data_IF_552596116826
#
_entry.id   IF_552596116826
#
_cell.length_a   1.000
_cell.length_b   1.000
_cell.length_c   1.000
_cell.angle_alpha   90.00
_cell.angle_beta   90.00
_cell.angle_gamma   90.00
#
_symmetry.space_group_name_H-M   'P 1'
#
loop_
_entity.id
_entity.type
_entity.pdbx_description
1 polymer ?
#
# COMPACT_ATOMS: atom_id res chain seq x y z
N UNK A 1 -0.48 -21.41 -10.45
CA UNK A 1 -1.76 -20.10 -9.52
C UNK A 1 -0.64 -18.82 -10.53
N UNK A 2 0.22 -18.71 -10.32
CA UNK A 2 1.22 -17.41 -10.39
C UNK A 2 0.54 -17.70 -12.14
N UNK A 3 0.54 -18.40 -12.92
CA UNK A 3 0.88 -18.05 -14.49
C UNK A 3 -0.58 -17.44 -15.14
N UNK A 4 -1.37 -17.40 -14.28
CA UNK A 4 -2.71 -16.82 -14.54
C UNK A 4 -2.87 -14.91 -14.31
N UNK A 5 -2.49 -15.33 -13.34
CA UNK A 5 -2.08 -13.76 -12.73
C UNK A 5 -0.38 -12.81 -13.47
N UNK A 6 -0.12 -13.93 -14.02
CA UNK A 6 1.35 -12.99 -14.92
C UNK A 6 0.61 -12.73 -16.76
N UNK A 7 -0.13 -13.81 -17.12
CA UNK A 7 -1.34 -13.54 -18.43
C UNK A 7 -2.16 -12.43 -18.05
N UNK A 8 -2.79 -12.44 -17.07
CA UNK A 8 -3.74 -11.24 -16.93
C UNK A 8 -2.79 -9.70 -17.15
N UNK A 9 -1.85 -9.37 -16.62
CA UNK A 9 -0.77 -8.59 -16.21
C UNK A 9 -0.18 -8.45 -17.31
N UNK A 10 -0.29 -8.94 -18.64
CA UNK A 10 0.73 -8.97 -19.69
C UNK A 10 0.44 -7.85 -20.51
N UNK A 11 -0.59 -7.08 -20.76
CA UNK A 11 -1.03 -5.69 -21.39
C UNK A 11 -0.04 -4.54 -20.55
N UNK A 12 -0.87 -4.82 -19.27
CA UNK A 12 -0.25 -3.90 -18.26
C UNK A 12 1.37 -3.53 -18.31
N UNK A 13 2.37 -5.35 -18.37
CA UNK A 13 3.91 -5.54 -18.45
C UNK A 13 3.98 -4.73 -19.78
N UNK A 14 3.35 -5.45 -20.98
CA UNK A 14 3.97 -4.95 -21.79
C UNK A 14 3.95 -3.17 -22.37
N UNK A 15 2.96 -2.52 -21.43
CA UNK A 15 2.60 -1.43 -21.47
C UNK A 15 3.45 -0.32 -20.72
N UNK A 16 3.88 -1.02 -19.59
CA UNK A 16 5.16 -0.62 -18.83
C UNK A 16 6.28 -0.83 -19.81
N UNK A 17 6.81 -2.03 -20.03
CA UNK A 17 7.82 -1.88 -20.71
C UNK A 17 7.71 -1.13 -21.96
N UNK A 18 7.24 -1.13 -22.88
CA UNK A 18 6.93 -0.15 -24.11
C UNK A 18 7.06 1.80 -23.29
N UNK A 19 6.57 1.60 -22.17
CA UNK A 19 6.52 3.49 -21.53
C UNK A 19 7.62 3.55 -21.00
N UNK A 20 8.30 2.49 -20.83
CA UNK A 20 9.88 2.87 -19.81
C UNK A 20 10.25 1.92 -20.15
N UNK A 21 12.06 2.43 -20.83
CA UNK A 21 12.44 1.39 -21.29
C UNK A 21 13.36 0.83 -20.41
N UNK A 22 13.49 0.62 -19.19
CA UNK A 22 13.99 -0.06 -18.16
C UNK A 22 12.86 0.18 -16.77
N UNK A 23 11.74 -1.30 -16.40
CA UNK A 23 11.16 -0.96 -15.69
C UNK A 23 12.21 -2.24 -14.44
N UNK A 24 12.55 -1.98 -13.20
CA UNK A 24 13.11 -2.84 -12.82
C UNK A 24 12.24 -3.97 -12.04
N UNK A 25 13.16 -5.11 -11.70
CA UNK A 25 12.17 -6.49 -11.17
C UNK A 25 11.66 -6.28 -10.33
N UNK A 26 12.38 -5.99 -9.06
CA UNK A 26 11.13 -5.15 -7.83
C UNK A 26 9.71 -4.77 -8.04
N UNK A 27 10.21 -3.77 -8.62
CA UNK A 27 8.68 -3.08 -9.42
C UNK A 27 7.55 -4.03 -9.44
N UNK A 28 8.47 -4.90 -10.56
CA UNK A 28 7.38 -5.58 -11.54
C UNK A 28 7.10 -6.57 -10.81
N UNK A 29 7.64 -7.35 -10.21
CA UNK A 29 7.84 -8.49 -8.94
C UNK A 29 6.46 -7.82 -8.13
N UNK A 30 6.18 -6.52 -7.55
CA UNK A 30 5.57 -6.33 -6.84
C UNK A 30 3.95 -5.83 -7.18
N UNK A 31 3.87 -5.72 -8.89
CA UNK A 31 2.68 -5.58 -9.72
C UNK A 31 2.53 -7.22 -9.91
N UNK A 32 3.04 -7.76 -9.65
CA UNK A 32 2.67 -9.16 -10.21
C UNK A 32 2.19 -10.02 -8.91
N UNK A 33 2.51 -9.58 -7.65
CA UNK A 33 2.15 -9.80 -6.68
C UNK A 33 0.91 -9.44 -6.13
N UNK A 34 0.55 -8.12 -6.55
CA UNK A 34 -0.74 -7.40 -6.24
C UNK A 34 -1.71 -8.36 -6.62
N UNK A 35 -1.06 -8.12 -7.95
CA UNK A 35 -2.66 -8.69 -9.06
C UNK A 35 -2.86 -10.42 -8.76
N UNK A 36 -1.95 -11.17 -8.33
CA UNK A 36 -2.19 -12.34 -7.74
C UNK A 36 -3.37 -12.48 -6.62
N UNK A 37 -2.34 -11.48 -5.73
CA UNK A 37 -3.32 -11.75 -3.98
C UNK A 37 -4.76 -11.16 -4.36
N UNK A 38 -4.73 -10.36 -5.41
CA UNK A 38 -6.60 -9.41 -5.54
C UNK A 38 -7.10 -11.24 -6.32
N UNK A 39 -6.38 -11.93 -7.06
CA UNK A 39 -7.09 -13.20 -7.68
C UNK A 39 -7.20 -14.47 -6.59
N UNK A 40 -6.47 -14.29 -5.66
CA UNK A 40 -6.40 -14.88 -4.44
C UNK A 40 -7.99 -14.57 -3.51
N UNK A 41 -7.91 -13.48 -3.05
CA UNK A 41 -8.62 -12.99 -2.36
C UNK A 41 -10.00 -13.33 -2.39
N UNK A 42 -10.71 -12.73 -3.95
CA UNK A 42 -11.60 -13.23 -4.67
C UNK A 42 -12.27 -14.65 -4.50
N UNK A 43 -11.31 -15.29 -4.58
CA UNK A 43 -11.49 -16.65 -4.08
C UNK A 43 -11.60 -17.25 -2.89
N UNK A 44 -10.76 -16.74 -1.63
CA UNK A 44 -10.93 -16.37 -0.37
C UNK A 44 -11.89 -16.00 -0.05
N UNK A 45 -12.37 -15.25 -0.40
CA UNK A 45 -13.77 -14.24 0.24
C UNK A 45 -15.19 -14.69 0.35
N UNK A 46 -14.98 -15.63 -0.49
CA UNK A 46 -16.45 -16.55 0.07
C UNK A 46 -16.70 -17.69 0.88
N UNK A 47 -15.37 -17.83 1.64
CA UNK A 47 -15.31 -19.07 3.05
C UNK A 47 -15.15 -18.24 4.16
N UNK A 48 -14.88 -16.95 4.20
CA UNK A 48 -13.57 -15.92 5.32
C UNK A 48 -14.50 -14.60 5.66
N UNK A 49 -14.96 -14.52 7.12
CA UNK A 49 -15.48 -13.31 8.16
C UNK A 49 -14.69 -12.24 7.56
N UNK A 50 -13.40 -12.21 7.94
CA UNK A 50 -12.70 -10.51 7.90
C UNK A 50 -11.27 -11.22 7.59
N UNK A 51 -10.97 -10.55 6.56
CA UNK A 51 -9.64 -10.83 5.68
C UNK A 51 -8.40 -8.89 6.60
N UNK A 52 -7.60 -9.18 6.74
CA UNK A 52 -7.17 -8.03 7.22
C UNK A 52 -5.32 -8.30 6.22
N UNK A 53 -5.35 -7.00 5.71
CA UNK A 53 -4.16 -6.94 4.98
C UNK A 53 -3.34 -6.39 5.57
N UNK A 54 -2.48 -6.64 6.10
CA UNK A 54 -1.08 -6.03 6.41
C UNK A 54 -0.14 -5.81 5.68
N UNK A 55 0.24 -4.57 5.50
CA UNK A 55 1.49 -4.13 3.72
C UNK A 55 -0.25 -4.35 2.89
N UNK A 56 -0.82 -4.01 2.78
CA UNK A 56 -2.20 -3.97 1.45
C UNK A 56 -1.86 -3.34 0.51
N UNK A 57 -2.80 -3.23 -0.30
CA UNK A 57 -2.64 -2.62 -1.83
C UNK A 57 -2.43 -1.07 -1.97
N UNK A 58 -2.99 -0.13 -0.88
CA UNK A 58 -2.43 1.06 -0.48
C UNK A 58 -1.29 1.14 -0.65
N UNK A 59 -0.31 0.32 0.26
CA UNK A 59 1.44 0.69 0.49
C UNK A 59 2.02 0.13 -0.15
N UNK A 60 1.09 -1.41 -1.65
CA UNK A 60 2.16 -1.85 -2.43
C UNK A 60 2.55 -0.81 -3.44
N UNK A 61 0.96 -0.37 -4.01
CA UNK A 61 1.00 1.06 -4.76
C UNK A 61 2.04 2.09 -4.59
N UNK A 62 1.88 2.40 -3.53
CA UNK A 62 2.35 3.57 -2.85
C UNK A 62 3.97 3.39 -3.17
N UNK A 63 4.47 2.26 -2.60
CA UNK A 63 6.15 1.65 -2.97
C UNK A 63 6.13 1.76 -4.24
N UNK A 64 5.54 1.42 -5.33
CA UNK A 64 5.67 1.48 -6.70
C UNK A 64 6.11 3.25 -6.89
N UNK A 65 5.32 3.62 -6.51
CA UNK A 65 5.04 5.48 -6.41
C UNK A 65 6.19 6.33 -6.17
N UNK A 66 6.75 5.36 -4.47
CA UNK A 66 8.08 6.56 -4.50
C UNK A 66 9.36 5.65 -4.41
N UNK A 67 9.70 4.34 -5.55
CA UNK A 67 10.41 3.75 -5.94
C UNK A 67 9.87 3.24 -7.46
N UNK A 68 9.75 4.14 -7.95
CA UNK A 68 9.52 3.80 -9.65
C UNK A 68 9.99 5.04 -10.20
N UNK A 69 10.50 4.66 -11.74
CA UNK A 69 10.95 5.35 -12.92
C UNK A 69 9.80 6.90 -12.63
N UNK A 70 10.40 8.06 -12.78
CA UNK A 70 9.54 9.05 -12.38
C UNK A 70 8.17 8.79 -14.03
N UNK A 71 8.83 8.20 -14.74
CA UNK A 71 7.87 8.09 -16.24
C UNK A 71 6.49 6.89 -15.67
N UNK A 72 6.30 6.57 -14.42
CA UNK A 72 5.51 5.51 -13.93
C UNK A 72 4.37 6.90 -13.53
N UNK A 73 5.08 8.10 -13.54
CA UNK A 73 3.96 9.18 -13.39
C UNK A 73 3.43 9.40 -14.64
N UNK A 74 3.51 9.42 -15.76
CA UNK A 74 3.15 10.11 -16.46
C UNK A 74 1.58 9.42 -17.48
N UNK A 75 1.27 10.17 -18.73
CA UNK A 75 0.41 9.99 -19.36
C UNK A 75 -0.93 8.02 -19.41
N UNK A 76 -0.25 7.76 -19.77
CA UNK A 76 -0.51 6.24 -19.97
C UNK A 76 -0.07 5.46 -18.81
N UNK A 77 1.15 5.45 -18.12
CA UNK A 77 1.20 4.82 -16.73
C UNK A 77 0.60 5.27 -15.22
N UNK A 78 -0.16 6.48 -15.49
CA UNK A 78 -0.80 7.42 -14.05
C UNK A 78 -2.27 6.30 -15.01
N UNK A 79 -2.91 6.37 -16.04
CA UNK A 79 -4.19 5.87 -16.50
C UNK A 79 -4.12 4.65 -16.09
N UNK A 80 -3.02 3.68 -15.95
CA UNK A 80 -3.15 1.87 -15.81
C UNK A 80 -2.95 1.79 -14.06
N UNK A 81 -2.26 2.86 -13.59
CA UNK A 81 -2.34 3.12 -11.89
C UNK A 81 -3.65 3.19 -11.42
N UNK A 82 -4.32 4.04 -11.88
CA UNK A 82 -5.88 4.59 -11.75
C UNK A 82 -6.75 3.32 -12.04
N UNK A 83 -6.44 2.84 -12.95
CA UNK A 83 -7.64 1.25 -12.90
C UNK A 83 -7.29 0.02 -12.04
N UNK A 84 -5.64 0.23 -11.55
CA UNK A 84 -4.91 -0.87 -10.96
C UNK A 84 -5.77 -0.59 -9.06
N UNK A 85 -5.54 0.74 -8.57
CA UNK A 85 -6.27 1.39 -7.74
C UNK A 85 -7.76 0.90 -7.80
N UNK A 86 -8.81 1.47 -9.12
CA UNK A 86 -10.10 0.91 -8.59
C UNK A 86 -10.61 -0.42 -8.81
N UNK A 87 -9.64 -1.20 -9.23
CA UNK A 87 -9.99 -2.69 -9.23
C UNK A 87 -9.85 -3.22 -7.58
N UNK A 88 -9.13 -2.88 -7.43
CA UNK A 88 -9.16 -2.86 -5.50
C UNK A 88 -9.97 -2.25 -5.02
N UNK A 89 -10.60 -1.16 -5.35
CA UNK A 89 -11.22 -0.58 -4.41
C UNK A 89 -12.83 -1.14 -3.92
N UNK A 90 -13.80 -1.82 -4.72
CA UNK A 90 -14.67 -3.16 -4.45
C UNK A 90 -14.22 -4.50 -3.32
N UNK A 91 -13.07 -4.32 -3.35
CA UNK A 91 -12.60 -5.38 -2.41
C UNK A 91 -11.98 -5.24 -0.50
N UNK A 92 -12.22 -3.72 -0.88
CA UNK A 92 -11.83 -2.98 0.43
C UNK A 92 -13.27 -2.07 1.04
N UNK A 93 -13.48 -2.44 3.17
CA UNK A 93 -14.39 -2.11 2.91
C UNK A 93 -13.66 -0.77 3.95
N UNK A 94 -12.38 -1.33 4.57
CA UNK A 94 -12.11 0.03 5.29
C UNK A 94 -10.10 0.38 4.61
N UNK A 95 -9.77 1.24 4.91
CA UNK A 95 -8.03 1.22 5.06
C UNK A 95 -8.37 2.02 6.29
N UNK A 96 -6.91 1.34 7.09
CA UNK A 96 -6.31 2.34 8.42
C UNK A 96 -5.24 2.76 8.41
N UNK A 97 -4.87 3.45 8.12
CA UNK A 97 -3.51 4.63 8.33
C UNK A 97 -3.07 4.20 9.74
N UNK A 98 -1.86 4.14 9.70
CA UNK A 98 -1.38 4.67 11.43
C UNK A 98 -0.09 5.21 10.88
N UNK A 99 -0.20 6.94 11.27
CA UNK A 99 0.74 7.68 10.78
C UNK A 99 0.99 8.17 12.57
N UNK A 100 2.66 8.31 12.50
CA UNK A 100 3.39 9.04 13.62
C UNK A 100 3.68 10.20 13.03
N UNK A 101 4.04 11.06 14.10
CA UNK A 101 4.66 12.43 14.35
C UNK A 101 6.15 11.90 13.50
N UNK A 102 7.05 12.82 12.52
CA UNK A 102 8.39 12.54 11.99
C UNK A 102 9.51 11.98 13.35
N UNK A 103 9.48 13.24 14.39
CA UNK A 103 10.62 12.54 15.29
C UNK A 103 10.36 11.27 16.28
N UNK A 104 8.68 10.95 16.33
CA UNK A 104 8.04 9.42 16.92
C UNK A 104 8.76 8.29 15.89
N UNK A 105 8.45 8.90 14.49
CA UNK A 105 9.07 7.70 13.78
C UNK A 105 10.21 7.47 13.10
N UNK A 106 11.01 8.42 13.58
CA UNK A 106 12.48 8.60 13.19
C UNK A 106 13.18 7.82 14.49
N UNK A 107 12.31 8.17 15.60
CA UNK A 107 13.12 7.46 17.15
C UNK A 107 12.92 6.03 16.89
N UNK A 108 11.60 5.59 16.50
CA UNK A 108 11.34 4.56 16.84
C UNK A 108 12.08 3.31 15.30
N UNK A 109 12.59 3.75 14.33
CA UNK A 109 13.24 3.09 13.17
C UNK A 109 14.95 2.97 13.86
N UNK A 110 15.24 4.23 14.70
CA UNK A 110 17.03 4.25 14.81
C UNK A 110 16.56 3.04 16.29
N UNK A 111 15.34 2.85 17.21
CA UNK A 111 15.84 2.00 17.87
C UNK A 111 15.33 0.60 17.36
N UNK A 112 15.12 0.42 16.64
CA UNK A 112 14.78 -1.00 15.37
C UNK A 112 15.75 -2.18 15.26
N UNK A 113 16.00 -3.26 16.26
CA UNK A 113 16.85 -4.26 15.88
C UNK A 113 16.22 -5.14 14.51
N UNK A 114 16.43 -4.50 13.65
CA UNK A 114 15.98 -5.26 12.26
C UNK A 114 17.40 -5.58 10.98
N UNK A 115 17.71 -7.12 11.23
CA UNK A 115 18.99 -7.77 10.74
C UNK A 115 19.23 -7.54 8.88
N UNK A 116 17.95 -6.87 8.36
CA UNK A 116 18.08 -6.44 6.97
C UNK A 116 17.51 -4.94 7.03
N UNK A 117 18.20 -4.07 7.45
CA UNK A 117 17.56 -2.85 7.86
C UNK A 117 18.28 -1.51 6.50
N UNK A 118 17.60 -1.91 5.85
CA UNK A 118 18.10 -0.56 4.54
C UNK A 118 18.39 0.71 4.78
N UNK A 119 17.28 0.71 5.73
CA UNK A 119 17.21 2.10 6.43
C UNK A 119 18.13 2.98 7.47
N UNK A 120 19.14 1.80 7.79
CA UNK A 120 20.34 1.52 8.99
C UNK A 120 20.85 2.95 8.34
N UNK A 121 21.65 3.18 7.52
CA UNK A 121 22.88 4.10 6.60
C UNK A 121 21.46 5.73 6.43
N UNK A 122 20.86 5.39 6.39
CA UNK A 122 19.76 7.15 6.37
C UNK A 122 20.00 7.55 7.60
N UNK A 123 20.30 8.94 6.88
CA UNK A 123 20.24 10.04 8.04
C UNK A 123 18.43 10.41 8.21
N UNK A 124 18.40 10.95 9.77
CA UNK A 124 17.02 11.58 9.74
C UNK A 124 16.83 12.47 9.36
N UNK A 125 17.31 13.02 8.18
CA UNK A 125 16.59 13.40 7.26
C UNK A 125 16.14 12.99 5.92
N UNK A 126 16.88 12.17 5.59
CA UNK A 126 16.26 10.87 4.37
C UNK A 126 15.62 10.30 5.50
N UNK A 127 15.21 9.72 6.45
CA UNK A 127 14.01 9.35 7.04
C UNK A 127 12.85 10.00 6.92
N UNK A 128 13.03 11.00 7.69
CA UNK A 128 11.88 12.00 7.50
C UNK A 128 11.65 12.51 5.44
N UNK A 129 12.37 12.90 4.62
CA UNK A 129 12.34 12.93 3.63
C UNK A 129 11.09 11.72 2.41
N UNK A 130 12.23 10.78 2.98
CA UNK A 130 11.24 8.86 2.70
C UNK A 130 9.62 9.18 3.17
N UNK A 131 9.49 9.30 4.46
CA UNK A 131 8.49 9.57 5.35
C UNK A 131 7.39 10.73 4.32
N UNK A 132 7.67 11.32 4.35
CA UNK A 132 6.63 12.44 3.56
C UNK A 132 6.52 11.90 2.00
N UNK A 133 7.80 11.62 1.63
CA UNK A 133 7.36 10.94 -0.15
C UNK A 133 6.27 9.95 -0.13
N UNK A 134 6.38 8.84 1.34
CA UNK A 134 5.32 7.55 1.53
C UNK A 134 4.30 8.33 1.81
N UNK A 135 3.62 9.81 2.61
CA UNK A 135 2.11 10.25 2.73
C UNK A 135 1.91 10.94 1.79
N UNK A 136 2.87 11.18 0.78
CA UNK A 136 2.32 11.87 -0.48
C UNK A 136 2.09 10.96 -1.51
N UNK A 137 2.05 9.61 -1.72
CA UNK A 137 2.29 8.42 -2.64
C UNK A 137 0.44 7.89 -1.77
N UNK A 138 0.49 7.92 -0.63
CA UNK A 138 -0.59 7.07 0.31
C UNK A 138 -1.70 8.21 -0.26
N UNK A 139 -1.38 9.63 -0.13
CA UNK A 139 -2.51 10.58 -0.75
C UNK A 139 -3.31 10.33 -2.27
N UNK A 140 -2.06 10.05 -2.94
CA UNK A 140 -2.43 9.72 -4.47
C UNK A 140 -3.25 8.79 -4.75
N UNK A 141 -2.59 7.37 -4.13
CA UNK A 141 -3.65 6.41 -4.11
C UNK A 141 -4.40 6.12 -3.24
N UNK A 142 -4.79 6.27 -2.24
CA UNK A 142 -6.16 6.49 -2.06
C UNK A 142 -7.35 7.45 -3.01
N UNK A 143 -6.85 8.13 -2.79
CA UNK A 143 -7.32 9.25 -3.90
C UNK A 143 -8.32 8.13 -4.99
N UNK A 144 -7.54 7.45 -5.47
CA UNK A 144 -8.29 6.46 -6.79
C UNK A 144 -8.93 5.17 -5.77
N UNK A 145 -8.45 4.41 -4.65
CA UNK A 145 -8.77 3.50 -4.15
C UNK A 145 -10.16 3.57 -3.56
N UNK A 146 -10.43 4.59 -2.44
CA UNK A 146 -11.98 4.48 -1.80
C UNK A 146 -12.31 6.27 -2.06
N UNK A 147 -13.74 6.30 -1.87
CA UNK A 147 -14.31 6.93 -1.61
C UNK A 147 -13.93 7.78 0.34
N UNK A 148 -13.95 8.71 0.28
CA UNK A 148 -12.90 8.95 1.34
C UNK A 148 -13.29 8.41 2.72
N UNK A 149 -14.76 8.06 2.75
CA UNK A 149 -15.26 7.70 4.17
C UNK A 149 -14.96 6.42 4.27
N UNK A 150 -13.87 6.03 3.54
CA UNK A 150 -13.23 4.34 3.88
C UNK A 150 -12.61 4.35 5.00
N UNK A 151 -11.38 5.43 4.67
CA UNK A 151 -10.20 5.73 5.04
C UNK A 151 -9.90 6.26 6.40
N UNK A 152 -9.43 5.70 7.48
CA UNK A 152 -9.16 6.17 8.89
C UNK A 152 -7.87 5.87 9.00
N UNK A 153 -7.69 7.63 9.83
CA UNK A 153 -6.49 7.74 10.02
C UNK A 153 -6.16 7.51 11.60
N UNK A 154 -5.35 6.47 11.96
CA UNK A 154 -5.31 6.55 13.76
C UNK A 154 -3.86 6.93 14.14
N UNK A 155 -3.66 7.77 14.87
CA UNK A 155 -2.09 8.54 15.40
C UNK A 155 -1.61 7.44 15.88
N UNK A 156 -0.49 7.07 15.92
CA UNK A 156 0.53 6.47 16.53
C UNK A 156 1.75 7.18 16.95
N UNK A 157 1.23 8.14 18.18
CA UNK A 157 2.21 8.93 19.13
C UNK A 157 2.43 8.31 19.82
N UNK A 158 2.82 8.53 21.12
CA UNK A 158 3.55 7.27 21.99
C UNK A 158 2.12 7.16 23.11
N UNK A 159 1.03 6.89 22.25
CA UNK A 159 -0.14 5.97 22.96
C UNK A 159 0.14 4.61 22.95
N UNK A 160 0.02 4.11 24.41
CA UNK A 160 -0.30 2.49 24.63
C UNK A 160 -1.09 1.61 23.66
N UNK A 161 -0.10 0.77 23.17
CA UNK A 161 -0.59 -0.32 21.98
C UNK A 161 -1.96 -0.76 22.63
N UNK A 162 -2.33 -0.79 24.13
CA UNK A 162 -3.59 -0.95 24.11
C UNK A 162 -4.52 -0.23 23.30
N UNK A 163 -4.24 1.12 23.04
CA UNK A 163 -5.07 1.81 22.77
C UNK A 163 -5.61 2.00 21.60
N UNK A 164 -4.56 1.94 20.60
CA UNK A 164 -4.51 1.53 18.97
C UNK A 164 -5.68 0.07 19.07
N UNK A 165 -5.10 -0.85 19.59
CA UNK A 165 -5.71 -2.48 19.91
C UNK A 165 -7.07 -1.76 19.73
N UNK A 166 -7.69 -0.85 21.06
CA UNK A 166 -8.71 -0.78 20.85
C UNK A 166 -9.82 0.19 20.02
N UNK A 167 -9.10 1.07 19.40
CA UNK A 167 -9.14 1.69 18.47
C UNK A 167 -9.58 0.94 17.12
N UNK A 168 -8.56 0.32 17.11
CA UNK A 168 -9.07 -0.90 15.85
C UNK A 168 -9.84 -1.78 16.32
N UNK A 169 -10.01 -1.89 16.87
CA UNK A 169 -11.58 -2.63 17.62
C UNK A 169 -12.67 -2.59 16.95
N UNK A 170 -12.93 -1.27 18.04
CA UNK A 170 -14.02 -0.44 17.09
C UNK A 170 -13.97 -0.07 15.88
N UNK A 171 -13.36 0.10 15.03
CA UNK A 171 -12.93 0.39 13.03
C UNK A 171 -13.73 -1.13 13.31
N UNK A 172 -13.00 -2.16 13.40
CA UNK A 172 -13.98 -3.71 13.08
C UNK A 172 -14.85 -4.13 12.98
N UNK A 173 -15.16 -3.20 14.10
CA UNK A 173 -16.92 -3.37 14.63
C UNK A 173 -17.79 -2.79 14.07
N UNK A 174 -17.59 -1.59 13.66
CA UNK A 174 -18.39 -0.89 12.91
C UNK A 174 -18.59 -1.27 11.58
N UNK A 175 -17.40 -1.83 10.59
CA UNK A 175 -17.82 -1.97 9.27
C UNK A 175 -17.56 -3.69 9.15
N UNK A 176 -18.22 -4.46 10.09
CA UNK A 176 -19.02 -5.61 10.33
C UNK A 176 -20.36 -4.97 10.61
N UNK A 177 -20.98 -4.51 11.39
CA UNK A 177 -22.33 -4.02 11.84
C UNK A 177 -22.45 -3.39 10.10
N UNK A 178 -21.60 -2.46 9.19
CA UNK A 178 -22.39 -1.55 7.86
C UNK A 178 -22.42 -2.97 6.56
N UNK A 179 -21.92 -3.92 7.18
CA UNK A 179 -22.49 -5.36 5.93
C UNK A 179 -23.78 -6.20 6.58
#
# INVERSE_FOLDING_TARGET
MLFAGALRSLPALVGLCWGTRSVSWPILAQVIRLSALRLLLRRRLRHTRLVVLDEGPVFALSWVCVFGPAALGNGRTARWWRRRAAEWAPLLDRVVLLDAPDPILTRRLRGRSKRDDELRDFTDREIVELAAAYRTAFAQVLRHLSPRDRVITLPTDDASVDRLVRALGTVLDETHRGH
#
